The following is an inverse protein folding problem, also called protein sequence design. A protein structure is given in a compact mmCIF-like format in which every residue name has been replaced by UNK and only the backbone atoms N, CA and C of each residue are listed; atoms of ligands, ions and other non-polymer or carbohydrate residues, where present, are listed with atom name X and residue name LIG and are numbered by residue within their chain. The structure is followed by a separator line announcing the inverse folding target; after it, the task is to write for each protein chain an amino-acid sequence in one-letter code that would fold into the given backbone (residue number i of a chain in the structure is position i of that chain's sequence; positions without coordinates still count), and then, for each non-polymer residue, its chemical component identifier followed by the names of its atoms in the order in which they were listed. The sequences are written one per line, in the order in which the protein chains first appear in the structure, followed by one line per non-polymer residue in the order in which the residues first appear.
data_IF_704103346951
#
_entry.id   IF_704103346951
#
_cell.length_a   1.000
_cell.length_b   1.000
_cell.length_c   1.000
_cell.angle_alpha   90.00
_cell.angle_beta   90.00
_cell.angle_gamma   90.00
#
_symmetry.space_group_name_H-M   'P 1'
#
loop_
_entity.id
_entity.type
_entity.pdbx_description
1 polymer ?
#
# COMPACT_ATOMS: atom_id res chain seq x y z
N UNK A 1 6.28 -13.58 -4.84
CA UNK A 1 6.10 -13.12 -3.77
C UNK A 1 5.55 -11.49 -3.27
N UNK A 2 5.00 -11.37 -2.15
CA UNK A 2 5.02 -9.95 -2.02
C UNK A 2 5.62 -10.02 -0.54
N UNK A 3 6.64 -9.46 -0.67
CA UNK A 3 7.60 -9.32 0.87
C UNK A 3 7.90 -7.49 1.37
N UNK A 4 6.93 -6.53 0.89
CA UNK A 4 6.51 -5.78 1.73
C UNK A 4 5.22 -4.97 1.75
N UNK A 5 4.85 -4.70 2.92
CA UNK A 5 3.70 -4.20 2.55
C UNK A 5 3.45 -2.80 3.11
N UNK A 6 3.37 -1.69 2.82
CA UNK A 6 3.17 -0.69 2.92
C UNK A 6 1.46 -0.17 3.18
N UNK A 7 1.91 0.53 4.89
CA UNK A 7 0.36 0.62 5.43
C UNK A 7 0.26 2.37 6.07
N UNK A 8 -0.46 2.35 5.54
CA UNK A 8 -1.19 4.33 5.83
C UNK A 8 -1.17 4.35 7.55
N UNK A 9 -0.57 5.46 8.08
CA UNK A 9 -0.75 5.51 9.31
C UNK A 9 -2.17 5.78 10.04
N UNK A 10 -3.28 6.16 9.06
CA UNK A 10 -4.88 6.30 9.53
C UNK A 10 -5.29 4.91 9.34
N UNK A 11 -4.53 3.60 9.08
CA UNK A 11 -4.87 2.54 9.34
C UNK A 11 -4.61 1.47 10.23
N UNK A 12 -3.09 2.13 10.86
CA UNK A 12 -2.83 1.24 12.12
C UNK A 12 -3.81 0.65 12.79
N UNK A 13 -4.68 1.16 13.82
CA UNK A 13 -5.76 0.41 14.68
C UNK A 13 -6.82 -0.04 13.64
N UNK A 14 -7.03 0.03 12.26
CA UNK A 14 -8.51 -0.59 11.85
C UNK A 14 -8.15 -2.27 11.87
N UNK A 15 -9.52 -2.20 11.94
CA UNK A 15 -9.67 -4.12 12.30
C UNK A 15 -9.43 -4.69 11.05
N UNK A 16 -9.84 -4.11 9.94
CA UNK A 16 -9.79 -4.76 8.76
C UNK A 16 -8.08 -4.94 7.99
N UNK A 17 -7.42 -3.86 8.45
CA UNK A 17 -6.08 -3.78 7.84
C UNK A 17 -5.02 -4.58 8.99
N UNK A 18 -5.72 -4.84 10.27
CA UNK A 18 -4.89 -5.65 11.00
C UNK A 18 -5.16 -7.15 10.75
N UNK A 19 -6.38 -7.40 10.34
CA UNK A 19 -6.82 -8.90 9.64
C UNK A 19 -5.85 -9.23 8.33
N UNK A 20 -5.60 -8.32 7.73
CA UNK A 20 -4.79 -8.49 6.47
C UNK A 20 -3.05 -8.69 6.76
N UNK A 21 -3.06 -8.12 7.54
CA UNK A 21 -1.47 -8.07 8.06
C UNK A 21 -1.23 -9.50 8.96
N UNK A 22 -2.34 -10.03 9.43
CA UNK A 22 -2.18 -10.94 10.35
C UNK A 22 -2.11 -12.63 9.26
N UNK A 23 -2.32 -11.97 8.02
CA UNK A 23 -2.18 -12.97 6.74
C UNK A 23 -0.87 -13.00 6.51
N UNK A 24 0.23 -12.56 6.55
CA UNK A 24 1.53 -11.53 6.22
C UNK A 24 2.39 -11.43 7.13
N UNK A 25 2.49 -12.73 8.37
CA UNK A 25 3.44 -12.37 9.26
C UNK A 25 4.63 -12.22 9.20
N UNK A 26 5.57 -12.59 8.01
CA UNK A 26 6.83 -12.69 7.71
C UNK A 26 6.78 -11.54 6.34
N UNK A 27 5.92 -10.53 6.68
CA UNK A 27 6.36 -9.29 5.21
C UNK A 27 6.62 -7.92 6.05
N UNK A 28 7.68 -7.61 5.86
CA UNK A 28 7.96 -6.23 6.29
C UNK A 28 6.92 -5.32 6.02
N UNK A 29 6.07 -4.63 7.13
CA UNK A 29 5.71 -3.73 7.19
C UNK A 29 6.28 -1.76 7.40
N UNK A 30 5.86 -1.60 6.53
CA UNK A 30 6.28 0.34 6.47
C UNK A 30 5.71 0.81 6.63
N UNK A 31 5.06 1.62 7.56
CA UNK A 31 4.21 2.93 8.14
C UNK A 31 4.71 3.68 7.22
N UNK A 32 3.97 4.78 6.26
CA UNK A 32 4.06 5.91 6.03
C UNK A 32 2.44 6.78 6.14
N UNK A 33 2.73 7.92 5.84
CA UNK A 33 1.62 8.75 6.06
C UNK A 33 0.63 9.05 5.11
N UNK A 34 0.92 9.15 3.61
CA UNK A 34 0.27 8.68 2.55
C UNK A 34 0.71 7.56 1.76
N UNK A 35 0.29 6.73 0.75
CA UNK A 35 0.69 6.03 -0.10
C UNK A 35 1.14 6.69 -1.03
N UNK A 36 0.94 8.29 -1.63
CA UNK A 36 1.22 8.96 -2.72
C UNK A 36 3.02 9.45 -2.29
N UNK A 37 3.45 8.97 -1.29
CA UNK A 37 5.17 9.44 -0.80
C UNK A 37 5.90 8.30 -1.21
N UNK A 38 5.33 7.16 -1.16
CA UNK A 38 5.80 5.99 -1.60
C UNK A 38 5.12 5.42 -3.16
N UNK A 39 4.29 5.59 -3.56
CA UNK A 39 4.05 5.45 -4.71
C UNK A 39 4.08 5.80 -6.01
N UNK A 40 5.00 5.56 -7.02
CA UNK A 40 5.34 6.36 -8.28
C UNK A 40 6.39 7.64 -7.86
N UNK A 41 7.35 7.49 -7.21
CA UNK A 41 8.14 8.60 -6.89
C UNK A 41 9.20 8.97 -8.11
N UNK A 42 9.42 9.93 -8.42
CA UNK A 42 10.29 10.79 -9.23
C UNK A 42 11.40 9.86 -9.60
N UNK A 43 11.41 9.45 -11.28
CA UNK A 43 12.42 8.71 -11.72
C UNK A 43 12.20 6.73 -11.04
N UNK A 44 11.41 6.35 -10.31
CA UNK A 44 11.13 4.82 -10.16
C UNK A 44 11.28 4.23 -11.00
N UNK A 45 11.99 3.24 -10.82
CA UNK A 45 12.34 2.15 -11.53
C UNK A 45 11.75 0.91 -11.72
N UNK A 46 10.56 0.90 -12.99
CA UNK A 46 8.96 0.45 -13.13
C UNK A 46 9.52 -1.08 -13.11
N UNK A 47 10.58 -1.59 -13.71
CA UNK A 47 10.98 -2.93 -13.82
C UNK A 47 11.39 -3.46 -12.42
N UNK A 48 12.18 -2.68 -11.39
CA UNK A 48 12.37 -3.20 -10.48
C UNK A 48 11.31 -3.38 -9.69
N UNK A 49 10.39 -2.89 -9.11
CA UNK A 49 8.78 -2.77 -9.30
C UNK A 49 8.23 -3.59 -9.53
N UNK A 50 8.16 -4.05 -10.70
CA UNK A 50 7.28 -5.35 -11.40
C UNK A 50 7.75 -6.59 -10.56
N UNK A 51 9.28 -6.57 -10.53
CA UNK A 51 9.92 -7.68 -10.48
C UNK A 51 9.82 -7.99 -8.33
N UNK A 52 9.92 -7.08 -7.76
CA UNK A 52 9.37 -6.97 -6.51
C UNK A 52 8.02 -6.05 -6.40
N UNK A 53 6.87 -6.82 -6.41
CA UNK A 53 5.23 -6.21 -5.85
C UNK A 53 5.68 -5.87 -4.59
N UNK A 54 5.37 -4.80 -4.16
CA UNK A 54 4.41 -5.05 -2.81
C UNK A 54 3.21 -4.47 -2.83
N UNK A 55 2.47 -4.75 -1.31
CA UNK A 55 1.10 -4.12 -1.40
C UNK A 55 0.96 -3.00 -0.79
N UNK A 56 -0.11 -1.77 -1.15
CA UNK A 56 -0.47 -0.54 -0.39
C UNK A 56 -1.70 -1.11 0.75
N UNK A 57 -1.82 -0.63 1.41
CA UNK A 57 -3.36 -0.85 2.28
C UNK A 57 -3.08 0.89 2.76
N UNK A 58 -3.84 1.54 2.23
CA UNK A 58 -4.18 2.81 2.12
C UNK A 58 -5.86 3.18 2.51
N UNK A 59 -6.15 4.15 3.33
CA UNK A 59 -7.34 4.39 3.00
C UNK A 59 -8.14 5.39 1.96
N UNK A 60 -9.55 5.04 1.56
CA UNK A 60 -9.92 5.92 0.37
C UNK A 60 -10.51 7.11 1.04
N UNK A 61 -10.02 8.18 0.22
CA UNK A 61 -10.63 9.22 0.77
C UNK A 61 -11.42 9.87 -0.51
N UNK A 62 -12.78 9.86 -0.31
CA UNK A 62 -13.37 10.45 -1.05
C UNK A 62 -14.09 9.65 -2.30
N UNK A 63 -15.30 10.22 -3.09
CA UNK A 63 -16.05 9.06 -3.88
C UNK A 63 -14.95 9.54 -5.54
N UNK A 64 -14.16 9.12 -5.64
CA UNK A 64 -13.16 9.58 -6.95
C UNK A 64 -13.68 8.31 -7.91
N UNK A 65 -14.93 7.71 -8.35
CA UNK A 65 -14.63 7.18 -9.52
C UNK A 65 -15.11 7.77 -11.05
N UNK A 66 -14.26 7.35 -11.10
CA UNK A 66 -14.30 8.06 -12.83
C UNK A 66 -15.92 7.43 -13.35
N UNK A 67 -16.46 8.16 -13.97
CA UNK A 67 -17.58 7.95 -15.14
C UNK A 67 -16.95 7.53 -16.47
N UNK A 68 -17.55 6.06 -16.32
CA UNK A 68 -17.13 5.61 -17.91
C UNK A 68 -17.97 6.04 -18.88
N UNK A 69 -17.39 6.69 -20.00
CA UNK A 69 -17.90 7.62 -20.95
C UNK A 69 -19.35 7.02 -21.63
#
# INVERSE_FOLDING_TARGET
MINTIYVEQALEDDARAQRILARFPDVTQVICERYGEVFNPKAQNFRLQKSHPALVLAEKFGETMLLTP
#
